data_IF_401735786867
#
_entry.id   IF_401735786867
#
_cell.length_a   1.000
_cell.length_b   1.000
_cell.length_c   1.000
_cell.angle_alpha   90.00
_cell.angle_beta   90.00
_cell.angle_gamma   90.00
#
_symmetry.space_group_name_H-M   'P 1'
#
loop_
_entity.id
_entity.type
_entity.pdbx_description
1 polymer ?
#
# COMPACT_ATOMS: atom_id res chain seq x y z
N UNK A 1 -32.41 3.94 20.61
CA UNK A 1 -31.92 3.28 19.16
C UNK A 1 -30.71 3.07 19.18
N UNK A 2 -30.12 2.26 18.41
CA UNK A 2 -28.77 1.38 18.39
C UNK A 2 -28.10 2.14 17.63
N UNK A 3 -27.02 2.62 17.59
CA UNK A 3 -25.26 3.11 17.33
C UNK A 3 -24.55 2.38 17.82
N UNK A 4 -24.12 1.36 16.54
CA UNK A 4 -23.14 0.19 16.86
C UNK A 4 -22.16 0.31 15.83
N UNK A 5 -21.77 1.58 15.81
CA UNK A 5 -19.91 2.03 14.75
C UNK A 5 -18.91 0.51 15.29
N UNK A 6 -18.73 -0.21 14.87
CA UNK A 6 -17.96 -0.82 15.18
C UNK A 6 -16.43 0.23 15.00
N UNK A 7 -15.64 0.09 15.88
CA UNK A 7 -14.56 0.65 16.39
C UNK A 7 -13.12 0.09 15.98
N UNK A 8 -13.44 0.07 14.69
CA UNK A 8 -11.90 -0.57 13.79
C UNK A 8 -11.32 0.10 13.39
N UNK A 9 -10.18 0.13 14.59
CA UNK A 9 -8.71 0.97 13.96
C UNK A 9 -7.90 -0.02 12.97
N UNK A 10 -7.83 0.56 11.60
CA UNK A 10 -7.04 -0.08 10.86
C UNK A 10 -5.30 0.33 10.40
N UNK A 11 -4.69 -0.74 10.94
CA UNK A 11 -3.24 -0.65 10.94
C UNK A 11 -2.51 -0.55 9.90
N UNK A 12 -1.13 0.29 9.29
CA UNK A 12 -0.80 -0.30 8.30
C UNK A 12 0.84 -1.10 9.26
N UNK A 13 1.48 -2.18 8.94
CA UNK A 13 3.09 -1.90 8.77
C UNK A 13 3.64 -2.67 7.77
N UNK A 14 4.72 -2.43 7.44
CA UNK A 14 5.79 -3.16 6.55
C UNK A 14 6.80 -3.97 6.79
N UNK A 15 6.85 -4.98 6.32
CA UNK A 15 7.81 -6.24 6.33
C UNK A 15 8.43 -5.79 5.13
N UNK A 16 10.05 -5.98 5.56
CA UNK A 16 11.12 -6.08 4.64
C UNK A 16 11.50 -8.02 4.79
N UNK A 17 12.25 -8.34 3.94
CA UNK A 17 12.84 -9.43 4.27
C UNK A 17 13.87 -9.41 3.20
N UNK A 18 15.30 -9.72 3.26
CA UNK A 18 16.14 -10.25 1.87
C UNK A 18 16.36 -11.12 1.87
N UNK A 19 16.14 -11.52 0.50
CA UNK A 19 15.59 -12.95 -0.19
C UNK A 19 16.88 -12.96 -1.33
N UNK A 20 17.42 -13.90 -1.48
CA UNK A 20 17.98 -14.48 -2.46
C UNK A 20 17.60 -14.76 -4.13
N UNK A 21 18.12 -14.04 -5.05
CA UNK A 21 17.22 -14.30 -6.57
C UNK A 21 17.05 -15.66 -6.51
N UNK A 22 17.66 -16.29 -6.39
CA UNK A 22 17.10 -18.28 -6.49
C UNK A 22 16.22 -18.30 -5.97
N UNK A 23 15.09 -17.75 -5.07
CA UNK A 23 14.21 -17.85 -4.27
C UNK A 23 12.75 -16.68 -4.13
N UNK A 24 13.44 -16.09 -5.39
CA UNK A 24 12.33 -14.78 -5.39
C UNK A 24 11.15 -15.58 -5.86
N UNK A 25 11.26 -16.52 -7.32
CA UNK A 25 9.66 -16.91 -7.34
C UNK A 25 8.95 -17.81 -6.35
N UNK A 26 9.56 -18.76 -5.60
CA UNK A 26 9.05 -19.05 -3.95
C UNK A 26 8.42 -18.23 -3.31
N UNK A 27 9.34 -17.14 -3.30
CA UNK A 27 8.72 -15.94 -2.76
C UNK A 27 7.55 -15.76 -2.79
N UNK A 28 7.47 -15.48 -4.49
CA UNK A 28 6.08 -14.72 -4.32
C UNK A 28 5.23 -15.77 -4.73
N UNK A 29 5.17 -17.51 -5.03
CA UNK A 29 4.18 -18.28 -4.83
C UNK A 29 4.03 -18.44 -3.17
N UNK A 30 4.83 -17.91 -2.35
CA UNK A 30 4.08 -18.02 -0.86
C UNK A 30 3.45 -17.00 -0.39
N UNK A 31 3.48 -15.89 -0.87
CA UNK A 31 3.27 -14.26 -1.07
C UNK A 31 1.73 -14.61 -1.32
N UNK A 32 1.50 -14.94 -2.98
CA UNK A 32 0.15 -15.34 -3.68
C UNK A 32 -0.77 -16.46 -2.52
N UNK A 33 -0.17 -17.29 -1.93
CA UNK A 33 -1.04 -18.42 -1.62
C UNK A 33 -1.45 -17.77 -0.39
N UNK A 34 -1.19 -16.65 0.86
CA UNK A 34 -1.18 -16.25 1.50
C UNK A 34 -2.93 -14.98 1.52
N UNK A 35 -2.80 -14.15 0.47
CA UNK A 35 -3.63 -13.74 0.24
C UNK A 35 -4.78 -14.69 0.13
N UNK A 36 -4.87 -16.07 -0.38
CA UNK A 36 -6.30 -16.82 -0.48
C UNK A 36 -6.80 -17.39 0.64
N UNK A 37 -5.75 -17.31 1.49
CA UNK A 37 -5.86 -17.62 3.25
C UNK A 37 -6.51 -17.03 3.64
N UNK A 38 -6.70 -15.79 3.56
CA UNK A 38 -7.34 -14.56 4.62
C UNK A 38 -8.91 -14.72 3.95
N UNK A 39 -9.70 -15.47 2.61
CA UNK A 39 -10.84 -15.91 2.68
C UNK A 39 -11.25 -16.87 3.20
N UNK A 40 -10.37 -17.37 3.84
CA UNK A 40 -11.51 -19.02 4.13
C UNK A 40 -11.58 -19.32 5.80
N UNK A 41 -11.05 -18.23 6.78
CA UNK A 41 -11.34 -18.61 7.83
C UNK A 41 -12.35 -18.07 8.29
N UNK A 42 -13.43 -19.12 7.98
CA UNK A 42 -14.71 -19.19 8.92
C UNK A 42 -15.03 -20.65 8.68
N UNK A 43 -14.58 -21.36 9.48
CA UNK A 43 -15.25 -22.62 10.08
C UNK A 43 -14.41 -23.57 10.47
N UNK A 44 -13.78 -23.91 11.15
CA UNK A 44 -13.45 -24.90 12.73
C UNK A 44 -13.33 -24.87 13.97
N UNK A 45 -14.06 -25.53 14.74
CA UNK A 45 -13.86 -25.84 16.26
C UNK A 45 -12.58 -26.53 17.03
N UNK A 46 -11.56 -25.78 17.58
CA UNK A 46 -10.22 -26.68 18.30
C UNK A 46 -10.22 -25.74 20.07
N UNK A 47 -9.97 -26.47 20.28
CA UNK A 47 -9.50 -25.71 21.93
C UNK A 47 -7.87 -26.40 22.18
N UNK A 48 -7.23 -25.52 23.32
CA UNK A 48 -7.51 -24.75 24.21
C UNK A 48 -6.35 -23.67 24.30
N UNK A 49 -5.82 -22.04 24.13
CA UNK A 49 -5.48 -21.53 24.75
C UNK A 49 -5.58 -20.42 25.16
N UNK A 50 -5.50 -19.38 26.48
CA UNK A 50 -5.78 -18.11 26.66
C UNK A 50 -5.31 -17.22 26.00
N UNK A 51 -7.15 -16.39 25.91
CA UNK A 51 -6.66 -15.35 24.50
C UNK A 51 -5.73 -14.05 25.95
N UNK A 52 -4.88 -13.21 24.97
CA UNK A 52 -4.78 -11.88 25.82
C UNK A 52 -5.63 -11.31 25.81
N UNK A 53 -6.07 -10.23 26.81
CA UNK A 53 -7.15 -9.54 26.72
C UNK A 53 -7.78 -8.60 25.39
N UNK A 54 -5.85 -8.34 25.22
CA UNK A 54 -5.99 -7.54 24.27
C UNK A 54 -5.68 -7.57 22.70
N UNK A 55 -6.28 -8.80 23.10
CA UNK A 55 -5.30 -10.04 21.20
C UNK A 55 -6.28 -9.11 20.55
N UNK A 56 -5.24 -8.48 19.52
CA UNK A 56 -5.74 -8.00 18.39
C UNK A 56 -6.18 -8.65 17.08
N UNK A 57 -7.35 -8.58 16.87
CA UNK A 57 -8.55 -9.28 15.62
C UNK A 57 -8.11 -8.69 14.27
N UNK A 58 -7.36 -9.18 13.79
CA UNK A 58 -6.42 -9.10 12.51
C UNK A 58 -7.39 -9.47 12.01
N UNK A 59 -8.65 -8.60 11.31
CA UNK A 59 -9.73 -8.91 9.97
C UNK A 59 -8.81 -9.09 8.35
N UNK A 60 -8.07 -8.42 7.77
CA UNK A 60 -6.95 -8.86 7.14
C UNK A 60 -5.77 -8.39 6.90
N UNK A 61 -4.72 -9.48 6.34
CA UNK A 61 -3.61 -9.16 5.93
C UNK A 61 -2.83 -9.17 4.49
N UNK A 62 -1.86 -8.34 4.67
CA UNK A 62 -1.88 -8.50 3.14
C UNK A 62 0.16 -7.94 2.97
N UNK A 63 0.49 -9.17 2.46
CA UNK A 63 1.97 -9.80 2.34
C UNK A 63 2.32 -9.39 0.63
N UNK A 64 3.24 -8.71 0.39
CA UNK A 64 3.85 -8.33 -1.29
C UNK A 64 5.09 -7.88 -1.52
N UNK A 65 5.73 -8.28 -2.52
CA UNK A 65 6.93 -7.20 -3.02
C UNK A 65 6.82 -6.01 -3.48
N UNK A 66 7.89 -5.37 -3.34
CA UNK A 66 7.94 -3.93 -3.81
C UNK A 66 9.09 -3.98 -4.83
N UNK A 67 8.84 -3.18 -5.55
CA UNK A 67 9.76 -2.70 -6.52
C UNK A 67 11.25 -2.24 -5.85
N UNK A 68 12.27 -2.93 -6.12
CA UNK A 68 13.75 -2.80 -5.70
C UNK A 68 14.22 -1.47 -5.76
N UNK A 69 13.69 -0.70 -6.83
CA UNK A 69 14.44 0.56 -6.55
C UNK A 69 14.19 1.42 -5.87
N UNK A 70 12.54 0.95 -5.08
CA UNK A 70 12.32 1.76 -3.39
C UNK A 70 12.65 0.96 -2.70
N UNK A 71 13.91 0.17 -2.35
CA UNK A 71 14.48 0.31 -1.40
C UNK A 71 16.09 0.30 -1.66
N UNK A 72 16.23 1.31 -2.59
CA UNK A 72 18.06 1.81 -2.58
C UNK A 72 17.87 2.64 -1.28
N UNK A 73 18.87 2.44 -0.71
CA UNK A 73 19.63 3.28 0.17
C UNK A 73 20.00 4.73 -0.12
N UNK A 74 20.07 4.69 -1.92
CA UNK A 74 20.31 5.83 -2.66
C UNK A 74 19.45 6.96 -2.29
N UNK A 75 17.81 6.50 -1.84
CA UNK A 75 16.86 7.60 -1.36
C UNK A 75 17.51 8.29 -0.52
N UNK A 76 17.28 9.40 -0.66
CA UNK A 76 17.73 10.52 0.15
C UNK A 76 16.43 11.45 0.72
N UNK A 77 15.60 11.03 0.42
CA UNK A 77 13.75 11.15 0.96
C UNK A 77 12.86 9.74 0.50
N UNK A 78 12.22 9.52 2.06
CA UNK A 78 11.35 8.52 1.91
C UNK A 78 10.07 9.21 2.80
N UNK A 79 9.25 9.40 1.96
CA UNK A 79 8.14 9.82 2.73
C UNK A 79 6.62 9.57 2.69
N UNK A 80 5.77 9.17 3.92
CA UNK A 80 4.47 8.35 3.38
C UNK A 80 3.51 10.01 4.14
N UNK A 81 2.40 10.08 3.40
CA UNK A 81 1.33 11.18 3.29
C UNK A 81 -0.13 10.36 3.53
N UNK A 82 -0.61 10.15 4.73
CA UNK A 82 -2.29 9.53 4.93
C UNK A 82 -2.98 10.63 5.04
N UNK A 83 -3.83 10.30 3.78
CA UNK A 83 -5.13 11.06 3.73
C UNK A 83 -6.55 10.98 3.28
N UNK A 84 -7.51 11.55 4.35
CA UNK A 84 -8.67 10.80 4.14
C UNK A 84 -9.42 11.84 3.37
N UNK A 85 -9.86 11.31 2.05
CA UNK A 85 -10.50 11.71 1.28
C UNK A 85 -12.47 12.48 1.11
N UNK A 86 -12.62 13.55 1.96
CA UNK A 86 -13.74 13.54 2.31
C UNK A 86 -14.38 14.98 1.11
N UNK A 87 -13.78 15.39 0.56
CA UNK A 87 -13.68 16.30 -0.78
C UNK A 87 -12.96 16.29 -1.63
N UNK A 88 -12.86 16.62 -2.77
CA UNK A 88 -11.94 17.14 -4.12
C UNK A 88 -10.60 17.80 -3.42
N UNK A 89 -9.82 17.71 -4.09
CA UNK A 89 -8.61 18.34 -3.46
C UNK A 89 -6.98 18.34 -4.67
N UNK A 90 -6.17 18.22 -4.29
CA UNK A 90 -5.28 18.60 -5.40
C UNK A 90 -4.07 17.81 -5.02
N UNK A 91 -2.84 17.01 -5.20
CA UNK A 91 -1.25 16.31 -4.78
C UNK A 91 -0.44 16.95 -6.13
N UNK A 92 0.46 17.24 -5.18
CA UNK A 92 1.10 17.73 -6.25
C UNK A 92 2.92 17.16 -6.02
N UNK A 93 3.94 17.02 -6.84
CA UNK A 93 4.84 16.97 -6.33
C UNK A 93 5.65 18.05 -5.67
N UNK A 94 6.50 18.01 -5.08
CA UNK A 94 7.76 18.74 -4.21
C UNK A 94 8.28 19.95 -4.95
N UNK A 95 7.87 21.30 -5.10
CA UNK A 95 8.17 22.90 -6.14
C UNK A 95 7.34 22.91 -6.97
N UNK A 96 6.10 21.74 -7.52
CA UNK A 96 4.86 22.20 -8.35
C UNK A 96 4.15 23.39 -7.83
N UNK A 97 3.54 24.14 -8.82
CA UNK A 97 4.53 24.13 -10.63
C UNK A 97 6.06 25.19 -10.51
N UNK A 98 6.47 25.90 -9.59
CA UNK A 98 7.06 26.88 -9.37
C UNK A 98 8.93 26.33 -10.02
N UNK A 99 9.02 24.67 -9.88
CA UNK A 99 10.37 24.21 -9.65
C UNK A 99 10.41 22.85 -9.74
N UNK A 100 11.21 21.87 -10.53
CA UNK A 100 11.21 20.48 -10.91
C UNK A 100 10.99 19.92 -9.47
N UNK A 101 10.97 18.61 -9.48
CA UNK A 101 11.14 17.46 -8.41
C UNK A 101 12.66 17.00 -8.02
N UNK A 102 12.87 17.16 -6.44
CA UNK A 102 13.95 16.57 -6.53
C UNK A 102 14.45 15.55 -6.37
N UNK A 103 15.75 15.51 -6.91
CA UNK A 103 16.31 13.64 -7.61
C UNK A 103 16.36 13.10 -6.24
N UNK A 104 16.21 11.69 -6.58
CA UNK A 104 16.32 10.20 -5.67
C UNK A 104 15.32 10.55 -4.39
N UNK A 105 14.31 10.84 -4.88
CA UNK A 105 12.95 10.87 -3.86
C UNK A 105 11.84 9.85 -3.61
N UNK A 106 11.45 9.03 -3.23
CA UNK A 106 10.17 8.25 -2.83
C UNK A 106 9.01 8.71 -2.16
N UNK A 107 7.77 9.34 -3.00
CA UNK A 107 6.51 10.05 -2.09
C UNK A 107 5.66 8.92 -2.04
N UNK A 108 4.81 8.18 -1.37
CA UNK A 108 3.93 7.84 -1.06
C UNK A 108 2.97 8.20 -0.72
N UNK A 109 1.64 8.73 -1.48
CA UNK A 109 0.14 8.71 -1.04
C UNK A 109 -0.36 7.69 -0.74
N UNK A 110 -1.24 7.39 0.73
CA UNK A 110 -2.22 6.93 0.80
C UNK A 110 -3.50 7.27 0.68
N UNK A 111 -4.47 7.63 0.08
CA UNK A 111 -5.61 8.09 0.07
C UNK A 111 -6.83 7.13 0.36
N UNK A 112 -7.38 7.30 1.26
CA UNK A 112 -8.32 6.30 1.47
C UNK A 112 -9.88 7.32 1.74
N UNK A 113 -11.20 7.11 1.21
CA UNK A 113 -12.79 7.60 1.45
C UNK A 113 -13.14 6.57 2.61
N UNK A 114 -14.64 7.31 2.45
CA UNK A 114 -15.47 6.92 3.42
C UNK A 114 -15.67 5.19 2.88
N UNK A 115 -16.71 4.57 3.95
CA UNK A 115 -16.96 3.37 3.27
C UNK A 115 -18.36 3.86 2.16
N UNK A 116 -17.77 2.31 1.11
CA UNK A 116 -19.00 2.91 0.21
C UNK A 116 -18.57 3.92 -1.00
N UNK A 117 -17.64 4.65 -0.73
CA UNK A 117 -17.16 5.44 -1.87
C UNK A 117 -15.77 5.22 -2.15
N UNK A 118 -15.34 6.06 -3.45
CA UNK A 118 -14.30 5.52 -4.20
C UNK A 118 -13.32 7.05 -4.49
N UNK A 119 -12.03 6.84 -4.27
CA UNK A 119 -11.20 8.38 -5.07
C UNK A 119 -11.26 7.86 -6.42
N UNK A 120 -11.50 9.07 -6.96
CA UNK A 120 -10.72 9.44 -7.93
C UNK A 120 -9.93 10.48 -8.46
N UNK A 121 -9.00 10.07 -9.32
CA UNK A 121 -7.80 11.05 -9.40
C UNK A 121 -7.50 11.23 -11.15
N UNK A 122 -7.48 12.08 -11.16
CA UNK A 122 -7.63 13.10 -12.37
C UNK A 122 -6.05 13.78 -12.68
N UNK A 123 -5.01 13.46 -13.46
CA UNK A 123 -3.95 13.61 -13.67
C UNK A 123 -4.49 15.18 -14.73
N UNK A 124 -3.43 16.46 -13.83
CA UNK A 124 -3.65 17.56 -14.63
C UNK A 124 -2.68 17.69 -15.84
N UNK A 125 -1.48 17.33 -14.69
CA UNK A 125 0.01 17.78 -15.70
C UNK A 125 1.04 16.49 -15.47
N UNK A 126 1.44 15.72 -16.31
CA UNK A 126 2.49 14.86 -15.94
C UNK A 126 3.77 14.84 -16.69
N UNK A 127 5.23 15.01 -16.14
CA UNK A 127 6.00 15.56 -16.78
C UNK A 127 7.45 14.44 -15.90
N UNK A 128 7.94 13.67 -16.45
CA UNK A 128 9.12 12.19 -16.03
C UNK A 128 9.61 11.92 -16.89
N UNK A 129 10.48 11.30 -16.77
CA UNK A 129 11.50 10.78 -17.40
C UNK A 129 11.22 9.42 -18.62
N UNK A 130 11.50 9.73 -20.24
CA UNK A 130 10.89 9.21 -21.39
C UNK A 130 11.08 7.05 -21.07
N UNK A 131 11.83 6.84 -19.79
CA UNK A 131 11.66 5.41 -20.21
C UNK A 131 11.44 4.60 -18.87
N UNK A 132 10.82 5.26 -17.95
CA UNK A 132 10.22 4.49 -17.29
C UNK A 132 11.58 4.73 -16.03
N UNK A 133 12.81 4.20 -16.02
CA UNK A 133 14.04 3.82 -15.48
C UNK A 133 14.11 4.21 -14.10
N UNK A 134 13.84 5.35 -14.24
CA UNK A 134 14.17 6.14 -13.45
C UNK A 134 13.28 7.04 -12.45
N UNK A 135 12.35 7.32 -13.50
CA UNK A 135 11.30 8.08 -12.65
C UNK A 135 10.23 7.56 -13.25
N UNK A 136 8.94 7.34 -12.40
CA UNK A 136 7.69 6.74 -12.10
C UNK A 136 6.66 6.88 -11.33
N UNK A 137 5.31 6.97 -11.61
CA UNK A 137 4.47 7.09 -10.96
C UNK A 137 3.24 5.60 -10.98
N UNK A 138 3.50 5.04 -9.92
CA UNK A 138 2.98 3.88 -9.20
C UNK A 138 1.21 3.95 -8.83
N UNK A 139 0.17 3.54 -9.10
CA UNK A 139 -1.00 3.59 -8.80
C UNK A 139 -1.42 2.80 -8.57
N UNK A 140 -1.77 2.30 -7.19
CA UNK A 140 -2.40 0.43 -6.18
C UNK A 140 -4.13 1.36 -6.27
N UNK A 141 -5.17 -0.27 -6.22
CA UNK A 141 -6.25 -0.21 -5.87
C UNK A 141 -6.51 -0.61 -4.82
N UNK A 142 -5.16 -0.48 -3.81
CA UNK A 142 -5.14 -0.62 -2.40
C UNK A 142 -4.32 0.08 -1.98
N UNK A 143 -4.08 0.26 -0.48
CA UNK A 143 -3.71 0.80 0.39
C UNK A 143 -2.24 -0.02 1.26
N UNK A 144 -1.92 -1.25 0.27
CA UNK A 144 -0.91 -1.97 0.47
C UNK A 144 -0.48 -1.83 -1.40
N UNK A 145 1.17 -2.15 -1.87
CA UNK A 145 1.17 -2.32 -3.45
C UNK A 145 0.56 -3.57 -4.15
N UNK A 146 -1.01 -3.33 -4.39
CA UNK A 146 -1.69 -4.84 -4.62
C UNK A 146 -1.78 -4.53 -6.26
N UNK A 147 -0.87 -5.27 -7.23
CA UNK A 147 -1.13 -5.30 -7.87
C UNK A 147 -2.20 -6.77 -8.23
N UNK A 148 -3.41 -6.08 -9.35
CA UNK A 148 -3.04 -6.17 -11.01
C UNK A 148 -2.69 -4.56 -11.48
N UNK A 149 -1.70 -4.45 -12.19
CA UNK A 149 -1.53 -3.18 -12.43
C UNK A 149 -2.73 -2.53 -13.43
N UNK A 150 -2.57 -1.18 -12.93
CA UNK A 150 -3.62 -0.10 -13.36
C UNK A 150 -2.75 0.70 -14.35
N UNK A 151 -1.89 1.11 -14.30
CA UNK A 151 -0.91 1.39 -15.62
C UNK A 151 0.53 1.77 -15.02
N UNK A 152 0.84 1.82 -16.13
CA UNK A 152 3.08 2.13 -16.29
C UNK A 152 2.82 3.13 -17.52
N UNK A 153 3.49 4.38 -16.98
CA UNK A 153 4.23 5.48 -17.81
C UNK A 153 5.56 6.17 -17.57
#
# INVERSE_FOLDING_TARGET
EGDSGTDSVMAYYQSEFDVHVSQQKALDEAIESQQATASRQSGRHGRILLKPADALNVHNVVSRAIDPRLNRDSLLVKKTFNVHVKKPGVVQSPGFPDSSYPPNVFLQWRLRADPKHRVQLDFHTLILEDDCQQDFIQIYDSLAPIEPRVLTE
#
